data_IF_475902032506
#
_entry.id   IF_475902032506
#
_cell.length_a   1.000
_cell.length_b   1.000
_cell.length_c   1.000
_cell.angle_alpha   90.00
_cell.angle_beta   90.00
_cell.angle_gamma   90.00
#
_symmetry.space_group_name_H-M   'P 1'
#
loop_
_entity.id
_entity.type
_entity.pdbx_description
1 polymer ?
#
# COMPACT_ATOMS: atom_id res chain seq x y z
N UNK A 1 -15.32 14.90 5.80
CA UNK A 1 -14.82 15.92 6.79
C UNK A 1 -13.95 14.91 7.70
N UNK A 2 -12.50 16.05 7.58
CA UNK A 2 -11.61 15.84 8.03
C UNK A 2 -11.47 15.32 9.24
N UNK A 3 -10.76 14.22 9.98
CA UNK A 3 -10.31 13.69 11.34
C UNK A 3 -9.79 15.53 11.53
N UNK A 4 -10.48 15.62 12.92
CA UNK A 4 -9.93 16.99 13.91
C UNK A 4 -8.54 16.30 14.25
N UNK A 5 -7.25 17.23 13.52
CA UNK A 5 -6.29 16.80 14.03
C UNK A 5 -6.23 17.08 16.03
N UNK A 6 -5.95 16.25 16.71
CA UNK A 6 -5.80 16.23 18.21
C UNK A 6 -4.26 15.88 18.18
N UNK A 7 -3.60 16.78 18.61
CA UNK A 7 -2.05 16.69 18.87
C UNK A 7 -1.84 16.32 20.00
N UNK A 8 -1.13 15.20 19.97
CA UNK A 8 -0.65 13.87 20.43
C UNK A 8 -1.89 12.44 20.92
N UNK A 9 -2.61 12.68 20.11
CA UNK A 9 -3.84 11.55 19.67
C UNK A 9 -3.44 10.88 18.07
N UNK A 10 -3.43 9.94 18.29
CA UNK A 10 -4.02 9.25 16.70
C UNK A 10 -5.45 9.32 16.55
N UNK A 11 -5.87 9.87 15.36
CA UNK A 11 -7.33 9.67 15.12
C UNK A 11 -6.99 8.57 13.84
N UNK A 12 -7.96 7.83 14.29
CA UNK A 12 -8.54 6.38 13.40
C UNK A 12 -9.98 6.59 12.61
N UNK A 13 -10.43 7.18 11.71
CA UNK A 13 -11.72 6.53 10.73
C UNK A 13 -11.67 5.02 10.65
N UNK A 14 -12.27 4.36 11.74
CA UNK A 14 -12.36 2.71 11.32
C UNK A 14 -13.09 2.37 9.88
N UNK A 15 -13.78 3.49 9.85
CA UNK A 15 -14.52 2.85 8.35
C UNK A 15 -13.89 3.35 7.28
N UNK A 16 -13.32 4.41 6.91
CA UNK A 16 -12.13 4.98 6.12
C UNK A 16 -11.34 4.01 5.73
N UNK A 17 -10.18 3.45 7.10
CA UNK A 17 -9.49 2.57 7.14
C UNK A 17 -9.55 1.35 6.94
N UNK A 18 -11.17 0.68 7.18
CA UNK A 18 -11.29 -0.59 6.14
C UNK A 18 -11.83 -0.73 4.93
N UNK A 19 -12.15 0.41 4.56
CA UNK A 19 -12.38 0.36 3.11
C UNK A 19 -10.93 0.44 2.05
N UNK A 20 -10.39 1.07 2.77
CA UNK A 20 -9.03 1.50 1.90
C UNK A 20 -7.97 -0.05 2.08
N UNK A 21 -8.24 -1.03 3.02
CA UNK A 21 -7.71 -2.29 2.95
C UNK A 21 -8.02 -3.25 2.11
N UNK A 22 -7.22 -2.88 0.58
CA UNK A 22 -7.42 -4.27 -0.19
C UNK A 22 -7.63 -5.60 -0.17
N UNK A 23 -7.20 -6.10 1.47
CA UNK A 23 -7.70 -7.41 1.76
C UNK A 23 -8.57 -7.59 1.95
N UNK A 24 -9.87 -7.00 2.46
CA UNK A 24 -10.91 -6.69 3.48
C UNK A 24 -12.04 -6.99 1.82
N UNK A 25 -11.96 -6.40 1.17
CA UNK A 25 -12.99 -6.69 -0.41
C UNK A 25 -14.24 -5.97 0.50
N UNK A 26 -14.84 -5.24 1.03
CA UNK A 26 -15.73 -5.54 1.75
C UNK A 26 -17.14 -5.34 0.62
N UNK A 27 -17.87 -6.45 0.53
CA UNK A 27 -18.96 -6.64 -0.30
C UNK A 27 -19.87 -5.48 0.21
N UNK A 28 -20.24 -5.02 1.14
CA UNK A 28 -21.28 -3.95 1.46
C UNK A 28 -20.54 -2.69 2.06
N UNK A 29 -20.72 -1.69 2.13
CA UNK A 29 -20.39 -0.21 2.86
C UNK A 29 -21.26 0.23 3.92
N UNK A 30 -21.96 -0.98 4.92
CA UNK A 30 -21.94 -0.87 6.00
C UNK A 30 -21.53 -1.56 7.32
N UNK A 31 -21.51 -0.92 8.55
CA UNK A 31 -21.30 -1.71 9.60
C UNK A 31 -21.92 -3.16 9.87
N UNK A 32 -23.09 -3.05 9.62
CA UNK A 32 -23.33 -4.45 9.96
C UNK A 32 -23.18 -5.70 8.90
N UNK A 33 -22.40 -5.05 7.52
CA UNK A 33 -22.35 -6.02 6.77
C UNK A 33 -20.84 -6.33 6.81
N UNK A 34 -19.92 -5.33 7.34
CA UNK A 34 -18.59 -5.67 7.75
C UNK A 34 -18.43 -6.45 9.11
N UNK A 35 -19.02 -6.42 10.12
CA UNK A 35 -19.72 -7.21 11.22
C UNK A 35 -19.95 -8.91 10.28
N UNK A 36 -20.97 -9.06 9.87
CA UNK A 36 -21.25 -10.14 9.22
C UNK A 36 -20.14 -10.75 8.18
N UNK A 37 -19.00 -10.24 7.58
CA UNK A 37 -18.01 -10.60 6.79
C UNK A 37 -16.77 -10.82 7.64
N UNK A 38 -16.62 -10.15 8.59
CA UNK A 38 -15.06 -10.16 9.62
C UNK A 38 -15.41 -11.21 11.17
N UNK A 39 -16.81 -10.99 11.96
CA UNK A 39 -17.19 -11.54 12.67
C UNK A 39 -17.94 -12.39 12.82
N UNK A 40 -18.76 -12.35 11.65
CA UNK A 40 -19.77 -13.51 11.62
C UNK A 40 -21.15 -12.98 12.04
N UNK A 41 -21.47 -11.92 12.60
CA UNK A 41 -22.31 -11.36 13.96
C UNK A 41 -23.39 -10.84 12.89
N UNK A 42 -24.65 -11.20 13.44
CA UNK A 42 -25.91 -10.55 12.61
C UNK A 42 -26.55 -9.66 13.27
N UNK A 43 -26.96 -8.69 13.36
CA UNK A 43 -27.03 -7.72 14.17
C UNK A 43 -28.95 -7.48 13.76
N UNK A 44 -29.64 -6.33 14.66
CA UNK A 44 -30.80 -6.13 14.21
C UNK A 44 -30.55 -4.46 13.51
N UNK A 45 -30.98 -4.06 12.56
CA UNK A 45 -30.93 -2.48 11.93
C UNK A 45 -32.11 -1.72 12.30
N UNK A 46 -31.97 -1.08 13.59
CA UNK A 46 -32.94 -0.16 14.20
C UNK A 46 -32.70 1.39 13.41
N UNK A 47 -33.88 1.70 12.99
CA UNK A 47 -33.12 3.18 12.26
C UNK A 47 -33.68 4.53 13.26
N UNK A 48 -32.99 5.72 12.74
CA UNK A 48 -32.35 6.36 13.77
C UNK A 48 -33.95 7.15 14.58
N UNK A 49 -35.03 7.17 13.62
CA UNK A 49 -36.05 7.66 14.81
C UNK A 49 -36.34 7.09 15.49
N UNK A 50 -36.64 5.57 15.37
CA UNK A 50 -36.97 4.74 16.56
C UNK A 50 -36.16 4.64 17.77
N UNK A 51 -34.50 4.52 17.35
CA UNK A 51 -34.02 4.82 18.23
C UNK A 51 -34.72 6.20 19.19
N UNK A 52 -34.16 7.38 18.74
CA UNK A 52 -35.15 8.49 19.02
C UNK A 52 -36.13 8.26 20.11
N UNK A 53 -37.23 7.80 19.63
CA UNK A 53 -38.31 7.58 20.41
C UNK A 53 -38.20 6.43 21.44
N UNK A 54 -37.26 5.36 21.36
CA UNK A 54 -37.05 5.06 22.66
C UNK A 54 -35.99 5.75 23.42
N UNK A 55 -34.62 6.72 22.60
CA UNK A 55 -34.48 7.22 24.13
C UNK A 55 -35.20 8.52 24.70
N UNK A 56 -36.53 9.08 24.29
CA UNK A 56 -37.64 10.07 24.86
C UNK A 56 -38.45 9.09 26.20
N UNK A 57 -38.53 7.64 25.82
CA UNK A 57 -39.10 6.54 26.65
C UNK A 57 -38.39 5.95 27.78
N UNK A 58 -39.03 6.74 29.02
CA UNK A 58 -38.45 6.31 30.11
C UNK A 58 -37.79 4.35 30.39
N UNK A 59 -39.12 4.07 29.55
CA UNK A 59 -39.54 2.56 29.62
C UNK A 59 -37.72 2.01 28.96
N UNK A 60 -37.98 1.95 27.70
CA UNK A 60 -36.81 1.73 26.42
C UNK A 60 -35.76 2.17 26.72
N UNK A 61 -35.27 3.81 27.37
CA UNK A 61 -34.49 4.25 27.58
C UNK A 61 -32.96 3.33 27.62
N UNK A 62 -32.91 2.75 28.35
CA UNK A 62 -31.82 1.45 28.67
C UNK A 62 -31.81 0.45 27.65
N UNK A 63 -32.57 0.29 27.04
CA UNK A 63 -32.51 -0.70 25.79
C UNK A 63 -31.77 0.09 24.33
N UNK A 64 -31.97 1.48 24.49
CA UNK A 64 -31.56 2.08 23.24
C UNK A 64 -30.21 2.61 23.79
N UNK A 65 -30.01 2.80 25.07
CA UNK A 65 -28.34 2.86 26.09
C UNK A 65 -27.53 1.33 25.45
N UNK A 66 -28.27 0.40 25.51
CA UNK A 66 -27.67 -1.27 25.45
C UNK A 66 -27.59 -1.09 24.02
N UNK A 67 -27.82 -1.01 22.68
CA UNK A 67 -28.04 -0.88 21.54
C UNK A 67 -27.22 -0.31 21.49
N UNK A 68 -26.65 1.04 21.86
CA UNK A 68 -25.74 2.03 21.15
C UNK A 68 -24.43 1.73 22.08
N UNK A 69 -24.43 0.90 22.82
CA UNK A 69 -22.91 0.09 23.17
C UNK A 69 -22.71 -0.85 22.66
N UNK A 70 -23.49 -1.44 21.94
CA UNK A 70 -23.34 -2.73 21.57
C UNK A 70 -22.65 -2.44 20.23
N UNK A 71 -23.15 -1.17 19.34
CA UNK A 71 -22.82 -0.84 18.60
C UNK A 71 -21.15 -0.22 18.21
N UNK A 72 -20.66 -0.08 19.58
CA UNK A 72 -19.32 1.22 19.91
C UNK A 72 -18.89 -0.10 20.06
N UNK A 73 -19.45 -1.08 20.72
CA UNK A 73 -17.96 -2.57 21.12
C UNK A 73 -18.05 -3.38 19.55
N UNK A 74 -18.65 -3.03 19.06
CA UNK A 74 -18.58 -4.40 17.94
C UNK A 74 -17.52 -3.18 17.18
N UNK A 75 -17.57 -1.51 17.01
CA UNK A 75 -16.21 -1.12 16.05
C UNK A 75 -14.83 -1.33 16.80
N UNK A 76 -14.28 -1.71 18.05
CA UNK A 76 -13.99 -2.00 18.62
C UNK A 76 -13.27 -4.05 18.78
N UNK A 77 -14.22 -4.55 18.22
CA UNK A 77 -14.22 -5.79 17.92
C UNK A 77 -13.72 -6.21 16.57
N UNK A 78 -14.18 -4.77 15.77
CA UNK A 78 -13.59 -5.11 13.84
C UNK A 78 -12.56 -4.32 14.15
N UNK A 79 -11.84 -3.54 14.79
CA UNK A 79 -10.65 -2.67 14.50
C UNK A 79 -9.77 -4.12 14.76
N UNK A 80 -10.38 -4.88 16.35
CA UNK A 80 -9.40 -6.25 16.93
C UNK A 80 -8.84 -6.85 15.94
N UNK A 81 -10.17 -7.49 15.28
CA UNK A 81 -10.71 -8.67 14.22
C UNK A 81 -9.69 -8.17 12.76
N UNK A 82 -9.50 -7.26 12.53
CA UNK A 82 -9.03 -6.55 11.42
C UNK A 82 -7.39 -6.41 11.43
N UNK A 83 -6.97 -6.87 12.50
CA UNK A 83 -5.78 -6.75 13.21
C UNK A 83 -4.93 -5.63 12.64
N UNK A 84 -5.44 -4.26 11.83
CA UNK A 84 -5.09 -3.01 11.48
C UNK A 84 -3.85 -2.37 12.21
N UNK A 85 -3.87 -2.04 13.65
CA UNK A 85 -3.10 -1.16 14.26
C UNK A 85 -1.92 -2.00 14.62
N UNK A 86 -1.92 -3.01 14.50
CA UNK A 86 -1.03 -4.23 14.64
C UNK A 86 0.05 -4.38 13.53
N UNK A 87 -0.54 -4.77 12.31
CA UNK A 87 -0.37 -4.26 10.98
C UNK A 87 0.55 -2.96 10.85
N UNK A 88 0.01 -2.09 11.28
CA UNK A 88 0.60 -0.70 10.93
C UNK A 88 1.64 -0.42 11.68
N UNK A 89 1.66 -0.71 13.26
CA UNK A 89 2.80 -0.81 13.92
C UNK A 89 3.97 -1.37 13.59
N UNK A 90 3.55 -2.64 12.95
CA UNK A 90 5.17 -3.68 12.29
C UNK A 90 5.68 -2.95 11.25
N UNK A 91 4.64 -2.74 10.07
CA UNK A 91 4.91 -1.79 8.82
C UNK A 91 5.58 -0.57 9.20
N UNK A 92 5.44 0.15 10.03
CA UNK A 92 6.01 1.76 10.17
C UNK A 92 7.41 1.64 11.24
N UNK A 93 7.89 0.06 11.97
CA UNK A 93 8.78 -0.04 12.36
C UNK A 93 9.85 -0.61 11.76
N UNK A 94 9.53 -1.73 10.34
CA UNK A 94 10.18 -2.23 9.22
C UNK A 94 10.70 -1.00 8.35
N UNK A 95 9.45 0.13 8.19
CA UNK A 95 9.83 0.71 7.17
C UNK A 95 10.96 2.46 7.72
N UNK A 96 10.90 1.98 9.23
CA UNK A 96 11.49 3.04 10.07
C UNK A 96 10.58 4.59 9.36
N UNK A 97 9.00 4.21 9.30
CA UNK A 97 8.11 5.55 9.49
C UNK A 97 8.02 6.16 10.91
N UNK A 98 8.00 7.62 11.31
CA UNK A 98 7.83 8.24 12.48
C UNK A 98 6.74 7.69 13.49
N UNK A 99 5.60 7.78 12.12
CA UNK A 99 4.15 7.65 12.90
C UNK A 99 3.43 6.47 12.58
N UNK A 100 2.50 5.90 13.09
CA UNK A 100 1.61 4.69 12.77
C UNK A 100 0.61 5.70 11.62
N UNK A 101 -0.14 6.86 11.74
CA UNK A 101 -0.75 7.68 11.22
C UNK A 101 -0.33 8.09 9.79
N UNK A 102 0.53 7.78 9.91
CA UNK A 102 1.49 8.19 8.38
C UNK A 102 1.41 6.85 7.40
N UNK A 103 1.39 5.49 7.73
CA UNK A 103 1.52 4.24 7.41
C UNK A 103 0.11 4.23 7.28
N UNK A 104 -1.17 4.42 7.61
CA UNK A 104 -2.33 4.32 7.47
C UNK A 104 -2.90 5.55 6.48
N UNK A 105 -2.21 6.44 6.26
CA UNK A 105 -2.83 7.55 5.65
C UNK A 105 -1.41 8.26 4.36
N UNK A 106 -0.80 7.78 4.21
CA UNK A 106 0.47 8.10 3.24
C UNK A 106 0.22 7.07 2.25
N UNK A 107 0.89 7.38 1.01
CA UNK A 107 0.99 6.83 0.18
C UNK A 107 1.80 6.04 -0.18
N UNK A 108 2.18 5.06 -1.20
CA UNK A 108 3.18 4.17 -0.73
C UNK A 108 4.62 4.30 -1.93
N UNK A 109 4.57 5.81 -1.94
CA UNK A 109 5.68 6.68 -2.27
C UNK A 109 6.52 7.15 -1.27
N UNK A 110 5.72 7.50 -0.33
CA UNK A 110 6.33 7.97 1.26
C UNK A 110 7.06 6.46 1.89
N UNK A 111 6.59 5.33 1.71
CA UNK A 111 7.37 4.49 2.38
C UNK A 111 8.82 4.01 1.65
N UNK A 112 8.57 4.31 0.57
CA UNK A 112 10.04 4.20 -0.16
C UNK A 112 11.02 5.20 -0.07
N UNK A 113 10.33 6.44 -0.23
CA UNK A 113 11.70 7.70 0.54
C UNK A 113 12.18 7.28 1.77
N UNK A 114 11.17 7.18 2.68
CA UNK A 114 11.85 6.41 3.95
C UNK A 114 12.85 5.44 3.78
N UNK A 115 12.74 4.52 3.31
CA UNK A 115 13.60 3.67 3.26
C UNK A 115 15.01 4.05 2.58
N UNK A 116 14.83 4.54 1.17
CA UNK A 116 15.81 5.41 0.47
C UNK A 116 16.29 6.60 1.38
N UNK A 117 15.82 7.35 2.00
CA UNK A 117 16.58 8.35 2.84
C UNK A 117 17.26 7.60 3.59
N UNK A 118 16.54 6.56 4.78
CA UNK A 118 17.52 5.48 5.50
C UNK A 118 18.92 5.49 5.03
N UNK A 119 19.06 4.49 3.78
CA UNK A 119 19.90 3.75 2.85
C UNK A 119 21.18 5.05 2.65
N UNK A 120 20.33 6.06 1.75
CA UNK A 120 21.36 7.11 1.45
C UNK A 120 22.53 7.96 2.49
N UNK A 121 21.61 8.20 3.97
CA UNK A 121 22.06 9.21 4.66
C UNK A 121 23.29 8.12 5.36
N UNK A 122 23.02 6.47 5.55
CA UNK A 122 24.13 5.59 6.16
C UNK A 122 25.00 5.85 4.99
N UNK A 123 25.20 5.81 3.62
CA UNK A 123 26.01 5.38 3.09
C UNK A 123 26.60 6.95 2.18
N UNK A 124 26.62 8.34 2.84
CA UNK A 124 26.75 9.61 2.42
C UNK A 124 25.73 9.97 1.20
N UNK A 125 24.92 9.90 1.00
CA UNK A 125 24.60 9.81 -0.81
C UNK A 125 23.24 11.01 0.03
N UNK A 126 22.94 11.73 -1.35
CA UNK A 126 21.89 13.33 -1.10
C UNK A 126 20.95 12.75 -2.26
N UNK A 127 19.90 12.42 -1.77
CA UNK A 127 18.61 12.62 -2.55
C UNK A 127 18.34 13.89 -3.19
N UNK A 128 17.82 13.64 -4.26
CA UNK A 128 17.53 14.41 -5.64
C UNK A 128 16.43 15.00 -5.82
N UNK A 129 15.81 16.00 -5.57
CA UNK A 129 14.31 16.34 -5.95
C UNK A 129 13.90 17.39 -6.84
N UNK A 130 13.66 16.19 -7.45
CA UNK A 130 12.71 16.72 -8.80
C UNK A 130 11.69 17.61 -9.29
N UNK A 131 11.68 18.88 -9.32
CA UNK A 131 10.32 19.59 -9.35
C UNK A 131 9.64 18.94 -10.44
N UNK A 132 8.17 19.35 -10.23
CA UNK A 132 7.59 19.20 -11.38
C UNK A 132 7.34 19.27 -12.69
N UNK A 133 8.15 20.12 -12.94
CA UNK A 133 8.38 20.42 -14.68
C UNK A 133 9.12 19.57 -14.62
N UNK A 134 10.64 19.31 -13.69
CA UNK A 134 11.28 18.21 -14.65
C UNK A 134 10.51 17.01 -14.54
N UNK A 135 9.98 16.04 -13.80
CA UNK A 135 9.11 15.21 -14.05
C UNK A 135 8.44 15.26 -15.60
N UNK A 136 7.67 16.22 -15.60
CA UNK A 136 6.59 16.29 -16.57
C UNK A 136 7.72 16.13 -18.10
N UNK A 137 9.02 16.62 -18.14
CA UNK A 137 9.98 16.91 -19.51
C UNK A 137 10.52 14.91 -19.43
N UNK A 138 10.71 14.30 -18.33
CA UNK A 138 11.33 13.10 -18.35
C UNK A 138 10.81 12.35 -19.57
N UNK A 139 11.55 11.41 -20.69
CA UNK A 139 11.01 10.81 -21.45
C UNK A 139 10.02 9.63 -20.75
N UNK A 140 9.30 9.28 -22.05
CA UNK A 140 8.19 8.22 -21.75
C UNK A 140 9.01 6.86 -21.63
N UNK A 141 7.69 5.89 -21.11
CA UNK A 141 8.57 4.38 -20.72
C UNK A 141 8.41 3.98 -21.92
N UNK A 142 9.51 3.79 -22.40
CA UNK A 142 9.66 2.67 -23.30
C UNK A 142 9.30 1.17 -23.17
N UNK A 143 9.44 0.80 -22.58
CA UNK A 143 9.06 -0.24 -22.19
C UNK A 143 7.16 -0.86 -21.79
N UNK A 144 6.55 -1.91 -21.94
CA UNK A 144 5.73 -2.22 -21.92
C UNK A 144 5.62 -3.89 -21.87
N UNK A 145 4.62 -4.31 -20.62
CA UNK A 145 4.50 -5.63 -20.51
C UNK A 145 4.24 -6.51 -21.34
N UNK A 146 4.72 -7.50 -21.66
CA UNK A 146 4.33 -8.53 -22.78
C UNK A 146 3.29 -9.66 -22.29
N UNK A 147 2.52 -9.21 -22.83
CA UNK A 147 1.28 -10.54 -22.69
C UNK A 147 1.00 -10.65 -24.02
N UNK A 148 0.91 -11.94 -23.44
CA UNK A 148 1.24 -13.29 -24.87
C UNK A 148 -0.64 -13.52 -25.37
N UNK A 149 -1.02 -13.78 -26.43
CA UNK A 149 -1.94 -13.97 -26.80
C UNK A 149 -2.80 -15.39 -26.61
N UNK A 150 -4.16 -15.47 -25.78
CA UNK A 150 -4.83 -16.53 -25.34
C UNK A 150 -5.21 -17.57 -25.96
N UNK A 151 -4.80 -18.45 -26.14
CA UNK A 151 -5.83 -19.26 -27.08
C UNK A 151 -7.27 -19.94 -25.53
N UNK A 152 -8.10 -18.88 -26.76
CA UNK A 152 -8.94 -19.12 -26.03
C UNK A 152 -9.95 -20.64 -26.11
N UNK A 153 -10.53 -21.53 -25.28
CA UNK A 153 -10.98 -22.26 -25.02
C UNK A 153 -11.33 -23.22 -24.16
N UNK A 154 -11.86 -24.82 -24.60
CA UNK A 154 -12.16 -25.89 -23.00
C UNK A 154 -11.05 -26.29 -23.18
N UNK A 155 -10.13 -26.90 -22.06
CA UNK A 155 -9.08 -27.75 -21.92
C UNK A 155 -9.25 -28.79 -21.32
N UNK A 156 -9.56 -30.00 -21.90
CA UNK A 156 -10.05 -31.06 -20.83
C UNK A 156 -8.71 -31.67 -20.11
N UNK A 157 -7.27 -31.36 -20.51
CA UNK A 157 -6.15 -31.95 -20.26
C UNK A 157 -5.76 -30.91 -19.22
N UNK A 158 -5.12 -31.39 -18.76
CA UNK A 158 -4.36 -30.45 -17.27
C UNK A 158 -3.60 -29.64 -18.14
N UNK A 159 -3.62 -28.13 -17.31
CA UNK A 159 -2.82 -27.41 -17.62
C UNK A 159 -1.81 -26.71 -16.38
N UNK A 160 -0.44 -26.63 -16.64
CA UNK A 160 0.82 -25.97 -15.78
C UNK A 160 0.29 -24.91 -15.84
N UNK A 161 0.71 -24.10 -14.43
CA UNK A 161 0.84 -22.73 -14.64
C UNK A 161 2.21 -22.01 -14.17
N UNK A 162 3.03 -21.99 -14.35
CA UNK A 162 4.31 -21.30 -13.87
C UNK A 162 4.47 -19.74 -14.14
N UNK A 163 4.75 -19.25 -12.29
CA UNK A 163 4.88 -17.91 -12.64
C UNK A 163 6.41 -17.77 -11.58
N UNK A 164 6.32 -16.59 -11.66
CA UNK A 164 8.30 -16.23 -11.25
C UNK A 164 7.41 -15.32 -9.80
N UNK A 165 8.36 -15.36 -8.89
CA UNK A 165 8.41 -15.31 -7.37
C UNK A 165 9.02 -14.08 -7.22
N UNK A 166 8.32 -13.00 -6.98
CA UNK A 166 8.59 -11.35 -7.13
C UNK A 166 9.44 -10.95 -8.21
N UNK A 167 8.82 -11.33 -9.42
CA UNK A 167 9.79 -10.68 -10.66
C UNK A 167 10.49 -9.53 -11.10
N UNK A 168 10.34 -8.56 -10.41
CA UNK A 168 11.07 -7.30 -11.09
C UNK A 168 11.65 -7.15 -9.67
N UNK A 169 11.31 -7.43 -8.14
CA UNK A 169 12.72 -7.61 -7.21
C UNK A 169 13.46 -8.34 -7.37
N UNK A 170 13.45 -9.36 -7.97
CA UNK A 170 14.58 -10.64 -8.33
C UNK A 170 15.64 -9.79 -9.32
N UNK A 171 14.62 -9.09 -10.85
CA UNK A 171 15.24 -8.84 -11.88
C UNK A 171 16.20 -7.65 -11.25
N UNK A 172 15.83 -6.49 -10.48
CA UNK A 172 16.76 -5.45 -9.87
C UNK A 172 18.03 -6.11 -9.07
N UNK A 173 17.74 -7.13 -7.92
CA UNK A 173 19.12 -7.61 -7.53
C UNK A 173 19.99 -8.09 -8.33
N UNK A 174 19.45 -8.86 -9.17
CA UNK A 174 20.23 -10.07 -9.93
C UNK A 174 20.95 -9.27 -11.22
N UNK A 175 20.40 -8.02 -11.54
CA UNK A 175 21.43 -6.56 -12.30
C UNK A 175 22.18 -5.75 -11.70
N UNK A 176 21.87 -5.56 -10.24
CA UNK A 176 22.45 -4.95 -9.72
C UNK A 176 21.90 -3.00 -9.98
N UNK A 177 20.36 -2.78 -10.30
CA UNK A 177 19.65 -1.73 -10.59
C UNK A 177 19.73 -0.99 -10.00
N UNK A 178 20.42 0.09 -9.56
CA UNK A 178 20.28 1.25 -8.57
C UNK A 178 20.28 2.70 -8.91
N UNK A 179 20.02 3.55 -8.70
CA UNK A 179 19.67 4.88 -8.77
C UNK A 179 21.77 5.26 -9.18
N UNK A 180 22.28 4.73 -8.18
CA UNK A 180 24.19 4.54 -7.30
C UNK A 180 24.71 3.92 -9.36
N UNK A 181 24.24 2.86 -9.74
CA UNK A 181 24.50 2.08 -10.10
C UNK A 181 24.17 2.57 -12.35
N UNK A 182 23.35 3.62 -12.29
CA UNK A 182 23.15 3.86 -13.53
C UNK A 182 24.21 4.89 -14.41
N UNK A 183 24.57 4.63 -14.87
CA UNK A 183 25.77 5.10 -16.16
C UNK A 183 25.42 5.84 -17.42
N UNK A 184 24.06 6.05 -17.61
CA UNK A 184 23.30 6.60 -19.22
C UNK A 184 23.24 5.49 -19.74
N UNK A 185 22.89 6.37 -21.12
CA UNK A 185 22.58 5.44 -22.27
C UNK A 185 23.22 4.88 -23.45
N UNK A 186 23.67 4.20 -24.03
CA UNK A 186 24.46 3.09 -24.64
C UNK A 186 25.17 4.34 -25.97
N UNK A 187 24.32 5.35 -26.31
CA UNK A 187 24.55 5.98 -27.76
C UNK A 187 25.57 6.66 -28.05
N UNK A 188 26.46 6.91 -26.64
CA UNK A 188 28.14 7.08 -26.56
C UNK A 188 29.16 6.12 -26.53
N UNK A 189 29.58 5.92 -27.68
CA UNK A 189 30.83 4.80 -27.92
C UNK A 189 31.72 5.37 -27.20
N UNK A 190 31.62 6.01 -26.55
CA UNK A 190 33.54 7.23 -25.99
C UNK A 190 33.40 6.80 -24.46
N UNK A 191 32.06 6.03 -23.71
CA UNK A 191 31.80 5.60 -22.43
C UNK A 191 33.12 4.65 -21.89
N UNK A 192 33.71 4.16 -22.55
CA UNK A 192 34.57 3.14 -22.41
C UNK A 192 35.85 3.81 -22.35
N UNK A 193 35.99 5.02 -22.88
CA UNK A 193 37.30 5.47 -22.54
C UNK A 193 37.14 6.41 -21.59
N UNK A 194 36.34 7.27 -21.42
CA UNK A 194 36.14 8.23 -20.06
C UNK A 194 35.75 7.30 -18.75
N UNK A 195 35.43 6.52 -18.70
CA UNK A 195 35.18 5.94 -17.67
C UNK A 195 36.58 4.57 -17.10
N UNK A 196 36.98 3.73 -18.11
CA UNK A 196 38.07 2.82 -17.87
C UNK A 196 37.78 1.90 -17.75
N UNK A 197 36.28 1.70 -18.09
CA UNK A 197 35.66 -0.09 -18.18
C UNK A 197 35.88 -0.71 -19.46
N UNK A 198 36.33 -1.88 -19.22
CA UNK A 198 36.95 -2.78 -19.96
C UNK A 198 35.42 -3.64 -20.83
N UNK A 199 35.36 -4.22 -21.62
CA UNK A 199 34.38 -4.53 -22.40
C UNK A 199 33.95 -5.77 -21.94
N UNK A 200 34.35 -6.73 -20.95
CA UNK A 200 35.03 -8.04 -20.62
C UNK A 200 34.51 -8.27 -19.15
N UNK A 201 34.00 -7.04 -18.18
CA UNK A 201 33.25 -7.30 -16.92
C UNK A 201 33.68 -6.04 -15.89
N UNK A 202 33.06 -4.70 -16.14
CA UNK A 202 32.58 -4.23 -15.10
C UNK A 202 31.07 -3.47 -15.35
N UNK A 203 30.28 -3.49 -16.05
CA UNK A 203 29.18 -3.33 -16.04
C UNK A 203 28.06 -4.24 -17.24
N UNK A 204 26.78 -4.17 -17.06
CA UNK A 204 25.82 -4.72 -17.60
C UNK A 204 24.99 -3.81 -18.65
N UNK A 205 24.78 -4.23 -19.98
CA UNK A 205 24.30 -3.37 -21.05
C UNK A 205 22.58 -4.34 -21.08
N UNK A 206 22.07 -3.31 -20.20
CA UNK A 206 20.25 -4.10 -20.55
C UNK A 206 20.07 -3.10 -21.70
N UNK A 207 18.52 -3.61 -22.69
CA UNK A 207 17.27 -3.29 -23.44
C UNK A 207 17.56 -1.44 -23.51
N UNK A 208 17.64 -0.71 -21.57
CA UNK A 208 16.97 0.76 -21.97
C UNK A 208 18.45 1.66 -21.78
N UNK A 209 19.49 1.10 -21.85
CA UNK A 209 20.55 1.17 -20.44
C UNK A 209 22.03 0.99 -19.84
N UNK A 210 23.16 0.95 -19.65
CA UNK A 210 23.98 1.06 -19.05
C UNK A 210 23.48 0.78 -17.12
N UNK A 211 24.16 -0.29 -16.85
CA UNK A 211 24.01 -0.38 -15.62
C UNK A 211 25.14 -1.40 -14.75
#
# INVERSE_FOLDING_TARGET
MGLSTLHGRITLDLWQTLRQEDSLKLATTTLHGAAKQLLGLTLPRIPMWLLQEWWTDASCCIDAFKYTVRLCTLGLQLLDASALLSRASEMASVLGMPDVEEVLTRGSQYRVECILHRAASRTGFGLVSSSKAQVKAQPALEGVPMVLEPRSGYYRTPTIILDFQSLYPSIIIAYNMCFSTCLGRVEHQDLTVALGTQRDKPYTVTMGGLI
#
